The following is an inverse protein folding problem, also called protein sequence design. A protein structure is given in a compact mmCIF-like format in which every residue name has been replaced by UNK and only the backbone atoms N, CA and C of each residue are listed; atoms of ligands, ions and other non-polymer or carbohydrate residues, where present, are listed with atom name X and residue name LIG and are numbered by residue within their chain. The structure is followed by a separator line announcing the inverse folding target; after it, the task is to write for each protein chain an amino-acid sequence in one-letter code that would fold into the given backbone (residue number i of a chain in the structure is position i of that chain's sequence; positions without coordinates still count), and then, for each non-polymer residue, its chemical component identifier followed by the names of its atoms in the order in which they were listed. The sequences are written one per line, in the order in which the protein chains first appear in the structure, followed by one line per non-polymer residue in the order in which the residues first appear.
data_IF_672275875038
#
_entry.id   IF_672275875038
#
_cell.length_a   1.000
_cell.length_b   1.000
_cell.length_c   1.000
_cell.angle_alpha   90.00
_cell.angle_beta   90.00
_cell.angle_gamma   90.00
#
_symmetry.space_group_name_H-M   'P 1'
#
loop_
_entity.id
_entity.type
_entity.pdbx_description
1 polymer ?
#
# COMPACT_ATOMS: atom_id res chain seq x y z
N UNK A 1 -8.82 -11.85 -0.58
CA UNK A 1 -7.86 -12.51 -1.21
C UNK A 1 -6.81 -12.84 -0.20
N UNK A 2 -6.35 -14.06 0.20
CA UNK A 2 -5.49 -14.47 1.38
C UNK A 2 -4.16 -14.92 0.66
N UNK A 3 -3.18 -14.23 0.96
CA UNK A 3 -1.84 -14.85 0.26
C UNK A 3 -1.10 -15.32 1.80
N UNK A 4 -1.67 -15.34 2.27
CA UNK A 4 -0.61 -15.81 3.66
C UNK A 4 0.43 -16.83 3.93
N UNK A 5 1.35 -16.74 4.11
CA UNK A 5 2.55 -17.96 4.44
C UNK A 5 3.22 -18.32 3.10
N UNK A 6 2.86 -17.23 2.26
CA UNK A 6 3.94 -17.49 1.04
C UNK A 6 5.58 -16.87 0.66
N UNK A 7 6.07 -16.82 -0.10
CA UNK A 7 7.69 -15.90 -0.31
C UNK A 7 7.42 -15.17 -0.74
N UNK A 8 6.11 -14.40 -1.12
CA UNK A 8 5.53 -13.47 -1.79
C UNK A 8 6.84 -12.04 -1.20
N UNK A 9 7.58 -11.47 -2.16
CA UNK A 9 8.73 -10.49 -2.26
C UNK A 9 8.02 -8.93 -2.13
N UNK A 10 6.98 -8.96 -3.52
CA UNK A 10 6.08 -8.24 -3.73
C UNK A 10 5.04 -8.56 -4.34
N UNK A 11 3.91 -7.75 -5.04
CA UNK A 11 2.88 -8.56 -5.90
C UNK A 11 2.86 -7.59 -6.95
N UNK A 12 2.08 -8.11 -8.11
CA UNK A 12 2.20 -7.67 -9.73
C UNK A 12 1.53 -6.60 -10.08
N UNK A 13 1.71 -5.46 -10.80
CA UNK A 13 0.86 -4.22 -11.24
C UNK A 13 -0.55 -4.71 -10.96
N UNK A 14 -0.81 -5.97 -11.75
CA UNK A 14 -2.20 -6.56 -11.86
C UNK A 14 -3.19 -6.56 -10.83
N UNK A 15 -2.41 -6.81 -9.67
CA UNK A 15 -3.17 -6.56 -8.26
C UNK A 15 -4.48 -5.29 -8.36
N UNK A 16 -3.66 -4.14 -8.86
CA UNK A 16 -4.69 -2.58 -8.71
C UNK A 16 -5.85 -3.31 -9.97
N UNK A 17 -6.03 -4.35 -10.56
CA UNK A 17 -7.31 -4.18 -11.23
C UNK A 17 -8.38 -4.88 -10.54
N UNK A 18 -8.26 -5.51 -9.41
CA UNK A 18 -9.27 -6.18 -8.26
C UNK A 18 -9.71 -5.23 -7.75
N UNK A 19 -10.38 -4.48 -8.18
CA UNK A 19 -11.57 -2.86 -7.87
C UNK A 19 -11.81 -3.20 -7.28
N UNK A 20 -12.81 -4.67 -6.86
CA UNK A 20 -13.81 -5.11 -5.93
C UNK A 20 -13.52 -5.60 -4.75
N UNK A 21 -12.23 -5.90 -4.38
CA UNK A 21 -11.21 -6.96 -3.50
C UNK A 21 -11.17 -5.78 -1.91
N UNK A 22 -11.94 -6.34 -0.98
CA UNK A 22 -12.27 -6.24 -0.04
C UNK A 22 -11.65 -6.26 1.40
N UNK A 23 -10.54 -7.51 1.15
CA UNK A 23 -9.83 -7.67 2.20
C UNK A 23 -8.57 -8.54 1.40
N UNK A 24 -7.36 -8.06 1.99
CA UNK A 24 -5.95 -8.45 1.22
C UNK A 24 -5.28 -9.23 2.48
N UNK A 25 -4.73 -10.17 2.61
CA UNK A 25 -3.86 -10.77 3.82
C UNK A 25 -2.70 -10.77 2.87
N UNK A 26 -1.55 -10.73 3.24
CA UNK A 26 -0.49 -10.57 2.79
C UNK A 26 1.06 -11.64 3.82
N UNK A 27 0.17 -11.45 5.12
CA UNK A 27 0.77 -12.03 6.36
C UNK A 27 1.58 -13.48 6.38
N UNK A 28 2.88 -13.13 7.14
CA UNK A 28 3.95 -14.00 6.65
C UNK A 28 4.37 -14.34 5.70
N UNK A 29 4.47 -12.99 4.66
CA UNK A 29 5.46 -13.49 3.46
C UNK A 29 6.59 -12.29 3.64
N UNK A 30 7.80 -12.67 3.24
CA UNK A 30 9.16 -11.65 3.35
C UNK A 30 8.76 -10.39 2.39
N UNK A 31 7.75 -9.92 2.45
CA UNK A 31 7.57 -9.09 1.53
C UNK A 31 8.49 -7.58 1.99
N UNK A 32 8.89 -7.12 1.27
CA UNK A 32 9.79 -5.28 1.67
C UNK A 32 9.15 -4.13 0.77
N UNK A 33 8.04 -4.64 -0.29
CA UNK A 33 7.82 -3.25 -1.36
C UNK A 33 6.67 -4.35 -1.48
N UNK A 34 5.26 -2.72 -1.09
CA UNK A 34 4.02 -3.15 -1.27
C UNK A 34 3.79 -2.13 -2.59
N UNK A 35 3.20 -2.41 -3.56
CA UNK A 35 3.38 -2.06 -4.88
C UNK A 35 1.95 -0.91 -4.84
N UNK A 36 2.67 0.54 -5.26
CA UNK A 36 1.43 1.67 -6.03
C UNK A 36 0.38 1.04 -6.00
N UNK A 37 0.28 0.03 -7.44
CA UNK A 37 -1.07 -0.61 -7.47
C UNK A 37 -2.20 -0.72 -6.40
N UNK A 38 -1.41 -1.66 -5.24
CA UNK A 38 -2.65 -1.72 -4.01
C UNK A 38 -3.37 -0.52 -3.90
N UNK A 39 -3.01 1.16 -3.90
CA UNK A 39 -3.70 1.88 -3.79
C UNK A 39 -4.66 1.75 -4.86
N UNK A 40 -4.82 1.24 -6.24
CA UNK A 40 -6.09 1.17 -6.91
C UNK A 40 -7.22 0.42 -6.30
N UNK A 41 -7.17 -0.59 -5.42
CA UNK A 41 -8.29 -1.39 -4.90
C UNK A 41 -9.32 -0.60 -3.95
N UNK A 42 -10.28 0.31 -4.47
CA UNK A 42 -11.25 1.25 -4.39
C UNK A 42 -11.80 0.88 -2.90
N UNK A 43 -12.08 -0.81 -2.93
CA UNK A 43 -13.37 -1.38 -2.14
C UNK A 43 -11.96 -1.89 -1.23
N UNK A 44 -10.67 -1.76 -0.75
CA UNK A 44 -10.29 -2.57 0.29
C UNK A 44 -10.49 -1.77 1.45
N UNK A 45 -11.14 -2.36 2.49
CA UNK A 45 -11.17 -2.00 3.53
C UNK A 45 -9.99 -3.09 4.68
N UNK A 46 -9.90 -4.27 4.38
CA UNK A 46 -8.26 -4.49 5.14
C UNK A 46 -7.29 -5.39 4.26
N UNK A 47 -6.08 -4.78 5.17
CA UNK A 47 -5.03 -5.12 4.34
C UNK A 47 -3.84 -5.72 5.64
N UNK A 48 -3.81 -6.74 5.31
CA UNK A 48 -2.97 -7.67 6.40
C UNK A 48 -1.69 -7.82 5.99
N UNK A 49 -0.49 -7.06 6.29
CA UNK A 49 1.20 -7.20 5.94
C UNK A 49 1.90 -7.30 7.22
N UNK A 50 3.26 -7.81 7.00
CA UNK A 50 4.00 -7.44 8.46
C UNK A 50 4.85 -6.21 7.73
N UNK A 51 4.34 -5.04 8.82
CA UNK A 51 4.62 -3.69 8.71
C UNK A 51 6.18 -3.90 9.13
N UNK A 52 6.62 -4.65 9.90
CA UNK A 52 7.93 -4.73 10.25
C UNK A 52 9.38 -4.80 9.34
N UNK A 53 8.61 -5.30 8.67
CA UNK A 53 9.55 -6.20 7.36
C UNK A 53 9.34 -4.87 5.61
N UNK A 54 8.59 -4.48 6.08
CA UNK A 54 8.12 -3.15 4.98
C UNK A 54 9.55 -2.07 4.69
N UNK A 55 9.93 -1.79 3.86
CA UNK A 55 10.85 -0.63 3.10
C UNK A 55 9.90 0.30 2.27
N UNK A 56 8.95 -0.09 1.49
CA UNK A 56 8.19 0.98 0.99
C UNK A 56 6.78 0.31 1.05
N UNK A 57 5.62 0.83 1.72
CA UNK A 57 6.06 2.23 2.46
C UNK A 57 7.02 2.20 3.48
N UNK A 58 7.68 3.49 3.71
CA UNK A 58 8.52 3.56 4.42
C UNK A 58 8.05 3.74 5.85
N UNK A 59 9.38 3.29 6.71
CA UNK A 59 8.67 3.35 8.42
C UNK A 59 7.66 4.19 9.18
N UNK A 60 7.57 5.43 8.50
CA UNK A 60 6.78 6.87 9.28
C UNK A 60 5.04 6.32 8.92
N UNK A 61 4.69 5.87 8.02
CA UNK A 61 3.38 5.53 7.48
C UNK A 61 2.95 4.31 8.10
N UNK A 62 4.13 3.13 8.25
CA UNK A 62 3.93 2.04 8.11
C UNK A 62 3.56 2.19 10.44
N UNK A 63 4.37 3.08 11.20
CA UNK A 63 4.75 3.40 12.49
C UNK A 63 3.56 2.76 13.66
N UNK A 64 2.55 3.08 12.96
CA UNK A 64 1.39 2.88 13.95
C UNK A 64 0.98 0.97 13.89
N UNK A 65 0.85 0.41 12.68
CA UNK A 65 0.65 -0.92 12.66
C UNK A 65 -0.84 -0.53 11.58
N UNK A 66 -1.09 1.17 11.74
CA UNK A 66 -2.32 1.09 11.07
C UNK A 66 -2.26 1.13 9.20
N UNK A 67 -3.27 -0.23 8.78
CA UNK A 67 -3.49 -0.30 7.46
C UNK A 67 -3.78 0.63 6.55
N UNK A 68 -4.88 1.48 7.33
CA UNK A 68 -5.56 2.78 6.48
C UNK A 68 -4.33 4.04 6.19
N UNK A 69 -3.21 4.17 7.28
CA UNK A 69 -2.24 5.36 6.56
C UNK A 69 -1.69 4.49 5.62
N UNK A 70 -1.57 3.43 5.52
CA UNK A 70 -0.46 2.34 4.69
C UNK A 70 -1.36 2.69 3.19
N UNK A 71 -2.85 2.37 3.13
CA UNK A 71 -3.46 2.68 2.01
C UNK A 71 -4.03 4.25 1.15
N UNK A 72 -3.90 4.91 2.60
CA UNK A 72 -3.81 6.36 1.69
C UNK A 72 -2.53 6.93 1.29
N UNK A 73 -1.69 6.61 1.65
CA UNK A 73 -0.19 6.64 0.92
C UNK A 73 -0.34 6.02 -0.31
N UNK A 74 -0.06 4.47 -0.22
CA UNK A 74 -0.95 4.19 -1.82
C UNK A 74 -1.78 5.10 -2.46
N UNK A 75 -2.55 5.29 -1.87
CA UNK A 75 -3.88 6.01 -3.10
C UNK A 75 -3.20 7.37 -3.48
N UNK A 76 -2.45 8.23 -2.82
CA UNK A 76 -1.79 9.26 -3.06
C UNK A 76 -1.09 9.04 -4.21
N UNK A 77 -0.20 8.29 -4.03
CA UNK A 77 0.78 7.82 -5.57
C UNK A 77 -0.44 7.55 -6.28
N UNK A 78 -0.99 6.56 -6.90
CA UNK A 78 -1.80 6.34 -7.59
C UNK A 78 -2.37 7.69 -8.70
N UNK A 79 -2.95 8.09 -7.56
CA UNK A 79 -3.83 9.70 -7.77
C UNK A 79 -2.78 10.71 -8.20
N UNK A 80 -1.71 11.00 -7.85
CA UNK A 80 -1.05 11.76 -8.38
C UNK A 80 0.39 11.43 -9.78
N UNK A 81 0.47 10.03 -9.95
CA UNK A 81 0.40 9.38 -11.64
C UNK A 81 -0.71 9.40 -12.02
N UNK A 82 -1.54 9.80 -11.89
CA UNK A 82 -3.23 10.06 -12.69
C UNK A 82 -2.83 11.28 -13.30
N UNK A 83 -3.22 11.90 -11.95
CA UNK A 83 -3.37 13.45 -12.27
C UNK A 83 -1.70 14.47 -12.27
N UNK A 84 -0.55 14.10 -12.06
CA UNK A 84 -0.19 14.61 -12.10
C UNK A 84 0.83 15.83 -10.71
N UNK A 85 -0.48 15.49 -9.62
CA UNK A 85 -0.44 16.83 -8.75
C UNK A 85 -0.63 16.16 -7.21
N UNK A 86 0.24 16.11 -7.06
CA UNK A 86 0.72 15.68 -5.22
C UNK A 86 -0.13 16.26 -4.08
N UNK A 87 -1.13 15.99 -4.00
CA UNK A 87 -2.19 15.74 -3.04
C UNK A 87 -1.90 15.85 -1.37
N UNK A 88 -0.28 16.68 -0.87
CA UNK A 88 0.10 16.98 0.46
C UNK A 88 -0.95 16.79 1.91
N UNK A 89 -2.01 17.48 1.54
CA UNK A 89 -3.22 18.33 2.59
C UNK A 89 -3.59 17.95 2.97
N UNK A 90 -3.86 16.77 1.27
CA UNK A 90 -5.74 16.55 2.26
C UNK A 90 -5.71 15.13 2.86
N UNK A 91 -4.60 14.74 3.20
CA UNK A 91 -4.52 12.90 3.96
C UNK A 91 -3.60 12.74 4.76
N UNK A 92 -2.95 13.83 5.30
CA UNK A 92 -2.44 13.99 6.81
C UNK A 92 -1.49 13.24 6.55
N UNK A 93 -0.72 13.03 5.78
CA UNK A 93 0.95 12.28 4.87
C UNK A 93 2.04 13.42 5.85
N UNK A 94 2.81 13.34 6.62
CA UNK A 94 4.07 14.24 6.94
C UNK A 94 5.38 14.07 5.99
N UNK A 95 5.13 13.22 4.90
CA UNK A 95 6.39 13.02 4.38
C UNK A 95 6.12 12.39 3.01
N UNK A 96 6.06 13.20 2.15
CA UNK A 96 6.56 13.08 0.35
C UNK A 96 7.60 12.17 0.46
N UNK A 97 6.93 10.74 -0.05
CA UNK A 97 8.09 10.02 -0.41
C UNK A 97 9.42 9.95 -1.19
N UNK A 98 10.31 9.70 -0.96
CA UNK A 98 11.45 9.90 -2.28
C UNK A 98 11.13 9.71 -3.16
N UNK A 99 11.47 10.26 -4.17
CA UNK A 99 11.24 10.25 -5.48
C UNK A 99 11.43 9.00 -6.21
N UNK A 100 10.64 8.00 -6.81
CA UNK A 100 11.79 6.84 -7.74
C UNK A 100 11.89 7.56 -9.00
#
# INVERSE_FOLDING_TARGET
LDLESNQLKTLPAAIGQLTKLQVLNLFKNPMQVLPPEVGQLKMLKTLDVDFQNLQVPPKEVVQEGDASRVLKYLRLFVTARETGELLVDKYGLLTVPPDV
#
